data_IF_742611082025
#
_entry.id   IF_742611082025
#
_cell.length_a   1.000
_cell.length_b   1.000
_cell.length_c   1.000
_cell.angle_alpha   90.00
_cell.angle_beta   90.00
_cell.angle_gamma   90.00
#
_symmetry.space_group_name_H-M   'P 1'
#
loop_
_entity.id
_entity.type
_entity.pdbx_description
1 polymer ?
#
# COMPACT_ATOMS: atom_id res chain seq x y z
N UNK A 1 -59.40 29.08 10.06
CA UNK A 1 -58.17 27.21 10.15
C UNK A 1 -57.63 27.72 8.57
N UNK A 2 -56.91 28.49 8.00
CA UNK A 2 -55.98 28.67 6.97
C UNK A 2 -54.88 29.02 7.59
N UNK A 3 -54.65 29.80 8.99
CA UNK A 3 -53.43 29.68 9.18
C UNK A 3 -52.71 28.58 10.00
N UNK A 4 -53.53 27.68 10.69
CA UNK A 4 -52.88 26.94 10.67
C UNK A 4 -51.96 26.15 10.20
N UNK A 5 -52.56 25.79 8.41
CA UNK A 5 -52.06 24.77 7.38
C UNK A 5 -50.53 25.75 6.83
N UNK A 6 -50.60 27.15 6.41
CA UNK A 6 -49.73 27.94 6.48
C UNK A 6 -48.43 27.17 7.20
N UNK A 7 -48.39 27.36 8.77
CA UNK A 7 -47.61 27.56 9.72
C UNK A 7 -46.57 26.20 9.48
N UNK A 8 -47.61 25.22 9.45
CA UNK A 8 -47.29 23.56 9.39
C UNK A 8 -46.60 23.09 7.96
N UNK A 9 -46.92 24.10 6.94
CA UNK A 9 -46.50 24.01 5.49
C UNK A 9 -44.77 24.47 5.80
N UNK A 10 -44.68 26.17 6.13
CA UNK A 10 -43.42 26.80 6.81
C UNK A 10 -42.20 25.91 7.32
N UNK A 11 -43.38 25.42 8.55
CA UNK A 11 -42.07 24.32 9.49
C UNK A 11 -41.67 23.02 8.99
N UNK A 12 -42.70 22.49 7.98
CA UNK A 12 -42.48 21.43 7.20
C UNK A 12 -41.35 21.47 5.80
N UNK A 13 -40.98 23.03 5.37
CA UNK A 13 -40.21 23.01 4.43
C UNK A 13 -38.74 23.82 5.24
N UNK A 14 -38.54 24.08 6.12
CA UNK A 14 -37.95 24.15 7.28
C UNK A 14 -36.88 23.33 8.12
N UNK A 15 -37.81 22.39 8.15
CA UNK A 15 -37.17 21.10 8.58
C UNK A 15 -36.75 20.06 7.35
N UNK A 16 -37.12 20.43 6.48
CA UNK A 16 -36.48 19.69 4.69
C UNK A 16 -35.26 20.66 4.41
N UNK A 17 -35.14 21.87 5.01
CA UNK A 17 -33.96 22.62 4.81
C UNK A 17 -33.12 22.09 5.57
N UNK A 18 -33.04 21.99 6.82
CA UNK A 18 -32.11 21.55 7.85
C UNK A 18 -31.71 20.56 7.29
N UNK A 19 -32.50 19.15 6.81
CA UNK A 19 -32.22 17.91 6.20
C UNK A 19 -30.91 17.88 5.28
N UNK A 20 -30.86 18.69 4.42
CA UNK A 20 -29.77 18.90 3.31
C UNK A 20 -28.41 19.63 3.77
N UNK A 21 -28.52 20.02 5.09
CA UNK A 21 -27.13 20.66 5.37
C UNK A 21 -26.36 19.07 6.27
N UNK A 22 -26.47 18.07 5.95
CA UNK A 22 -25.35 17.16 5.81
C UNK A 22 -23.80 17.38 5.09
N UNK A 23 -22.84 17.69 5.94
CA UNK A 23 -21.82 18.41 5.95
C UNK A 23 -21.23 17.05 4.73
N UNK A 24 -21.17 16.86 3.81
CA UNK A 24 -20.80 16.21 2.84
C UNK A 24 -18.62 16.47 3.27
N UNK A 25 -18.25 16.05 3.76
CA UNK A 25 -17.00 15.87 4.67
C UNK A 25 -16.60 14.92 3.14
N UNK A 26 -16.65 15.74 2.42
CA UNK A 26 -15.02 14.81 1.10
C UNK A 26 -13.63 14.60 1.57
N UNK A 27 -13.64 13.65 2.08
CA UNK A 27 -12.66 12.85 2.38
C UNK A 27 -11.37 12.97 1.42
N UNK A 28 -10.50 13.28 1.11
CA UNK A 28 -9.24 13.78 0.61
C UNK A 28 -8.49 11.90 0.93
N UNK A 29 -8.90 11.40 -0.27
CA UNK A 29 -8.01 10.14 -0.21
C UNK A 29 -6.94 10.68 -0.44
N UNK A 30 -6.05 10.45 -0.06
CA UNK A 30 -4.18 11.08 -0.45
C UNK A 30 -4.23 9.61 -1.82
N UNK A 31 -4.22 10.09 -2.98
CA UNK A 31 -3.40 9.34 -3.95
C UNK A 31 -2.12 9.40 -3.71
N UNK A 32 -1.44 8.41 -3.82
CA UNK A 32 -0.10 8.05 -3.44
C UNK A 32 0.60 9.24 -4.37
N UNK A 33 1.84 9.87 -3.66
CA UNK A 33 2.70 10.37 -4.86
C UNK A 33 3.80 9.84 -5.44
N UNK A 34 4.61 9.92 -6.28
CA UNK A 34 5.87 9.71 -6.76
C UNK A 34 6.85 10.55 -6.15
N UNK A 35 7.39 9.87 -5.55
CA UNK A 35 8.54 10.66 -4.87
C UNK A 35 9.79 10.33 -5.98
N UNK A 36 9.97 9.46 -6.58
CA UNK A 36 11.18 9.91 -7.38
C UNK A 36 10.94 8.34 -8.52
N UNK A 37 11.52 9.25 -9.91
CA UNK A 37 11.67 8.23 -10.98
C UNK A 37 13.17 7.62 -10.68
N UNK A 38 13.42 6.89 -10.79
CA UNK A 38 14.66 5.85 -11.16
C UNK A 38 14.71 4.96 -12.36
N UNK A 39 14.73 5.02 -14.00
CA UNK A 39 14.81 4.82 -15.25
C UNK A 39 13.43 4.38 -15.58
N UNK A 40 13.02 3.27 -15.80
CA UNK A 40 11.77 3.18 -15.74
C UNK A 40 11.32 2.51 -14.64
N UNK A 41 11.49 2.52 -13.38
CA UNK A 41 10.78 2.04 -11.79
C UNK A 41 10.67 3.46 -11.42
N UNK A 42 9.78 3.28 -10.66
CA UNK A 42 8.98 4.71 -9.75
C UNK A 42 9.46 4.11 -8.00
N UNK A 43 9.35 5.19 -7.46
CA UNK A 43 9.31 5.04 -5.86
C UNK A 43 8.07 6.25 -5.84
N UNK A 44 6.94 5.40 -4.67
CA UNK A 44 6.04 6.12 -4.07
C UNK A 44 6.53 6.63 -2.52
N UNK A 45 5.96 7.95 -2.05
CA UNK A 45 5.95 8.05 -1.02
C UNK A 45 5.09 6.35 -0.17
N UNK A 46 4.57 5.40 -0.19
CA UNK A 46 3.90 5.06 0.25
C UNK A 46 5.11 3.54 0.54
N UNK A 47 5.99 3.51 -0.47
CA UNK A 47 7.05 2.69 -0.85
C UNK A 47 7.74 3.03 0.41
N UNK A 48 8.54 3.90 0.42
CA UNK A 48 9.22 4.28 1.80
C UNK A 48 8.50 4.29 3.33
N UNK A 49 7.02 4.93 3.57
CA UNK A 49 6.12 4.72 4.53
C UNK A 49 6.72 2.75 4.43
N UNK A 50 6.37 2.12 3.56
CA UNK A 50 6.08 0.52 4.22
C UNK A 50 7.78 -0.04 4.38
N UNK A 51 8.86 0.54 4.09
CA UNK A 51 10.19 0.23 4.05
C UNK A 51 10.58 0.44 5.37
N UNK A 52 10.09 1.62 5.78
CA UNK A 52 10.43 2.15 7.07
C UNK A 52 9.69 1.53 8.61
N UNK A 53 8.25 1.33 8.29
CA UNK A 53 7.36 0.23 9.15
C UNK A 53 8.36 -1.28 9.52
N UNK A 54 8.76 -2.01 8.25
CA UNK A 54 9.61 -3.15 7.86
C UNK A 54 10.79 -2.88 8.72
N UNK A 55 11.38 -2.18 8.50
CA UNK A 55 12.83 -1.82 9.06
C UNK A 55 12.79 -1.66 10.76
N UNK A 56 11.51 -0.80 11.23
CA UNK A 56 11.01 -0.73 12.46
C UNK A 56 10.76 -2.15 12.91
N UNK A 57 9.83 -2.75 12.78
CA UNK A 57 9.23 -3.83 13.09
C UNK A 57 10.78 -5.14 13.26
N UNK A 58 11.71 -4.98 12.43
CA UNK A 58 12.43 -5.87 12.43
C UNK A 58 13.56 -5.94 12.91
N UNK A 59 13.95 -4.44 13.63
CA UNK A 59 15.02 -3.89 14.40
C UNK A 59 14.29 -3.61 15.94
N UNK A 60 13.03 -4.16 16.03
CA UNK A 60 12.56 -3.57 17.33
C UNK A 60 12.43 -2.18 17.51
N UNK A 61 12.34 -1.58 16.83
CA UNK A 61 12.39 0.10 17.23
C UNK A 61 14.05 0.55 17.41
N UNK A 62 14.93 0.13 17.04
CA UNK A 62 16.34 -0.15 17.22
C UNK A 62 17.05 0.83 16.54
N UNK A 63 16.32 0.37 14.99
CA UNK A 63 17.19 1.13 14.53
C UNK A 63 16.26 2.62 13.60
N UNK A 64 16.44 3.75 13.38
CA UNK A 64 16.66 4.82 12.86
C UNK A 64 16.57 5.16 11.78
N UNK A 65 15.99 5.74 10.78
CA UNK A 65 16.38 5.50 9.25
C UNK A 65 15.89 6.92 8.94
N UNK A 66 16.38 8.32 8.92
CA UNK A 66 15.84 9.35 8.41
C UNK A 66 14.72 8.67 6.70
N UNK A 67 13.86 9.18 6.54
CA UNK A 67 12.88 9.27 5.39
C UNK A 67 14.21 9.53 4.15
N UNK A 68 15.00 10.91 4.07
CA UNK A 68 16.09 10.63 3.17
C UNK A 68 17.03 9.47 3.03
N UNK A 69 17.50 8.76 3.70
CA UNK A 69 18.60 7.80 3.83
C UNK A 69 17.65 6.37 3.71
N UNK A 70 16.46 6.51 3.50
CA UNK A 70 15.10 5.93 3.19
C UNK A 70 15.32 5.69 1.81
N UNK A 71 14.89 6.93 1.24
CA UNK A 71 14.71 6.96 -0.21
C UNK A 71 15.92 6.77 -0.88
N UNK A 72 17.30 7.11 -0.33
CA UNK A 72 18.17 7.09 -1.05
C UNK A 72 18.50 5.38 -1.34
N UNK A 73 18.30 5.04 -0.25
CA UNK A 73 18.56 3.13 -0.32
C UNK A 73 17.10 2.26 -1.47
N UNK A 74 16.02 3.22 -1.56
CA UNK A 74 15.36 2.13 -2.44
C UNK A 74 15.94 3.01 -4.09
N UNK A 75 16.05 4.28 -4.12
CA UNK A 75 16.25 4.36 -5.17
C UNK A 75 17.67 3.52 -5.70
N UNK A 76 18.86 3.13 -4.69
CA UNK A 76 19.76 2.09 -5.00
C UNK A 76 19.16 1.04 -5.65
N UNK A 77 18.23 -0.04 -4.81
CA UNK A 77 17.86 -0.48 -4.85
C UNK A 77 16.77 -1.08 -5.86
N UNK A 78 16.45 0.05 -6.66
CA UNK A 78 15.88 0.25 -7.93
C UNK A 78 16.44 0.50 -9.26
N UNK A 79 17.66 1.15 -8.73
CA UNK A 79 19.02 1.07 -9.74
C UNK A 79 19.40 -0.37 -10.22
N UNK A 80 19.70 -0.92 -8.72
CA UNK A 80 20.42 -2.25 -9.14
C UNK A 80 20.04 -3.25 -9.94
N UNK A 81 18.62 -3.17 -9.89
CA UNK A 81 17.56 -4.08 -10.56
C UNK A 81 17.53 -4.03 -11.67
N UNK A 82 17.47 -2.42 -12.42
CA UNK A 82 17.62 -2.19 -13.48
C UNK A 82 18.83 -2.18 -14.29
N UNK A 83 19.90 -2.07 -13.63
CA UNK A 83 20.98 -3.11 -13.94
C UNK A 83 21.05 -3.98 -14.36
N UNK A 84 20.74 -4.98 -13.62
CA UNK A 84 20.70 -6.24 -13.68
C UNK A 84 20.08 -6.84 -14.96
N UNK A 85 18.49 -6.14 -15.17
CA UNK A 85 18.19 -6.56 -16.49
C UNK A 85 18.89 -6.38 -17.70
N UNK A 86 19.39 -4.77 -17.59
CA UNK A 86 20.42 -4.06 -18.97
C UNK A 86 21.15 -5.61 -18.67
N UNK A 87 22.02 -5.63 -17.97
CA UNK A 87 23.13 -6.93 -18.39
C UNK A 87 22.87 -8.06 -18.47
N UNK A 88 21.48 -8.38 -18.68
CA UNK A 88 20.67 -9.96 -18.71
C UNK A 88 20.57 -10.77 -17.91
N UNK A 89 20.58 -10.34 -16.73
CA UNK A 89 20.61 -11.04 -15.50
C UNK A 89 19.27 -11.92 -15.61
N UNK A 90 19.16 -12.80 -15.62
CA UNK A 90 17.67 -13.65 -15.74
C UNK A 90 17.04 -14.62 -14.56
N UNK A 91 16.23 -14.02 -14.11
CA UNK A 91 15.52 -14.83 -12.70
C UNK A 91 14.36 -15.35 -13.48
N UNK A 92 14.45 -17.06 -12.89
CA UNK A 92 13.15 -17.86 -12.93
C UNK A 92 11.73 -17.64 -12.24
N UNK A 93 10.64 -17.51 -13.37
CA UNK A 93 9.58 -17.17 -12.59
C UNK A 93 9.30 -18.42 -11.89
N UNK A 94 9.80 -19.68 -12.04
CA UNK A 94 9.26 -20.61 -11.34
C UNK A 94 10.69 -21.01 -9.52
N UNK A 95 11.96 -20.16 -9.56
CA UNK A 95 11.97 -19.98 -8.45
C UNK A 95 11.56 -18.89 -7.64
N UNK A 96 10.90 -17.48 -8.13
CA UNK A 96 10.13 -16.23 -7.71
C UNK A 96 9.20 -16.99 -6.96
N UNK A 97 8.18 -18.20 -7.79
CA UNK A 97 6.88 -18.64 -7.59
C UNK A 97 7.30 -18.85 -6.13
N UNK A 98 8.29 -19.79 -6.35
CA UNK A 98 8.70 -21.04 -4.76
C UNK A 98 9.21 -20.15 -3.58
N UNK A 99 9.43 -18.99 -4.15
CA UNK A 99 9.82 -18.12 -2.65
C UNK A 99 8.88 -17.12 -2.36
N UNK A 100 7.84 -16.85 -3.00
CA UNK A 100 6.45 -16.25 -2.98
C UNK A 100 5.57 -17.53 -2.00
N UNK A 101 5.52 -18.46 -2.35
CA UNK A 101 5.27 -19.75 -1.86
C UNK A 101 5.30 -19.99 0.07
N UNK A 102 6.99 -20.23 -0.19
CA UNK A 102 7.83 -20.29 0.77
C UNK A 102 7.70 -18.99 2.15
N UNK A 103 7.08 -17.69 1.59
CA UNK A 103 6.85 -16.21 2.20
C UNK A 103 5.57 -16.37 2.58
N UNK A 104 4.61 -17.13 1.89
CA UNK A 104 3.25 -16.99 2.23
C UNK A 104 3.22 -17.91 3.31
N UNK A 105 4.07 -19.08 3.75
CA UNK A 105 3.72 -20.02 4.14
C UNK A 105 4.12 -19.83 5.76
N UNK A 106 5.42 -19.07 6.10
CA UNK A 106 5.73 -18.70 6.74
C UNK A 106 5.08 -17.37 7.86
N UNK A 107 4.51 -16.53 6.97
CA UNK A 107 3.50 -15.59 7.49
C UNK A 107 2.26 -16.03 7.65
N UNK A 108 1.71 -16.85 7.02
CA UNK A 108 0.71 -17.87 7.79
C UNK A 108 0.32 -18.81 9.00
N UNK A 109 1.59 -19.28 9.44
CA UNK A 109 2.18 -19.53 10.60
C UNK A 109 2.54 -18.82 11.46
N UNK A 110 2.93 -17.60 11.34
CA UNK A 110 3.14 -16.12 12.24
C UNK A 110 1.63 -15.80 12.52
N UNK A 111 0.60 -15.61 11.47
CA UNK A 111 -0.35 -14.74 11.55
C UNK A 111 -1.95 -15.69 12.20
N UNK A 112 -1.45 -17.36 12.16
CA UNK A 112 -2.49 -18.05 11.85
C UNK A 112 -3.01 -18.61 11.12
N UNK A 113 -3.09 -17.92 9.86
CA UNK A 113 -4.25 -18.42 8.64
C UNK A 113 -3.64 -17.61 7.38
N UNK A 114 -3.67 -17.50 6.31
CA UNK A 114 -3.62 -17.54 5.09
C UNK A 114 -4.21 -15.89 5.04
N UNK A 115 -5.89 -15.94 5.18
CA UNK A 115 -6.94 -15.24 5.11
C UNK A 115 -6.49 -14.05 6.34
N UNK A 116 -5.58 -13.83 7.61
CA UNK A 116 -5.51 -13.30 8.25
C UNK A 116 -4.01 -12.54 7.80
N UNK A 117 -3.60 -13.14 7.08
CA UNK A 117 -2.43 -12.52 6.15
C UNK A 117 -2.55 -11.18 5.18
N UNK A 118 -3.29 -11.82 4.80
CA UNK A 118 -4.77 -11.20 3.15
C UNK A 118 -5.17 -9.73 4.05
N UNK A 119 -5.83 -10.02 5.33
CA UNK A 119 -6.49 -8.46 5.95
C UNK A 119 -5.69 -7.86 6.70
N UNK A 120 -4.12 -8.66 7.49
CA UNK A 120 -3.48 -7.73 7.85
C UNK A 120 -2.93 -6.72 6.89
N UNK A 121 -2.32 -7.21 5.89
CA UNK A 121 -1.52 -6.21 4.85
C UNK A 121 -2.46 -5.48 3.86
N UNK A 122 -3.39 -5.47 4.07
CA UNK A 122 -4.99 -4.86 3.00
C UNK A 122 -5.15 -5.25 1.92
N UNK A 123 -4.63 -6.63 1.69
CA UNK A 123 -5.45 -7.13 0.43
C UNK A 123 -6.44 -7.66 -0.13
N UNK A 124 -7.07 -7.47 -1.12
CA UNK A 124 -8.43 -8.02 -1.49
C UNK A 124 -8.52 -9.34 -1.29
N UNK A 125 -7.97 -10.12 -1.88
CA UNK A 125 -7.55 -11.89 -1.68
C UNK A 125 -6.10 -12.71 -1.66
N UNK A 126 -5.89 -13.55 -1.61
CA UNK A 126 -4.64 -14.08 -2.10
C UNK A 126 -4.06 -14.00 -3.09
N UNK A 127 -4.70 -13.94 -4.42
CA UNK A 127 -3.85 -13.72 -5.76
C UNK A 127 -3.70 -12.25 -6.04
N UNK A 128 -4.07 -11.50 -5.13
CA UNK A 128 -3.72 -10.26 -4.89
C UNK A 128 -2.17 -9.77 -4.08
N UNK A 129 -2.70 -10.81 -3.23
CA UNK A 129 -1.43 -10.54 -2.36
C UNK A 129 0.08 -11.56 -3.03
N UNK A 130 -0.38 -12.62 -3.58
CA UNK A 130 0.89 -13.12 -4.36
C UNK A 130 1.48 -12.21 -5.52
N UNK A 131 0.61 -11.40 -6.34
CA UNK A 131 1.07 -10.43 -7.17
C UNK A 131 2.03 -9.53 -6.93
N UNK A 132 1.66 -9.24 -5.39
CA UNK A 132 2.41 -8.03 -5.22
C UNK A 132 3.82 -9.02 -4.92
N UNK A 133 3.94 -9.88 -3.55
CA UNK A 133 4.56 -10.70 -3.90
C UNK A 133 5.95 -11.07 -4.91
N UNK A 134 4.99 -11.32 -5.70
CA UNK A 134 5.58 -11.91 -7.16
C UNK A 134 6.88 -10.42 -7.51
N UNK A 135 6.31 -9.28 -7.30
CA UNK A 135 6.87 -8.61 -8.05
C UNK A 135 8.07 -8.00 -6.98
N UNK A 136 8.27 -7.86 -5.50
CA UNK A 136 9.20 -8.07 -4.83
C UNK A 136 10.28 -8.91 -4.77
N UNK A 137 9.65 -9.69 -5.06
CA UNK A 137 10.57 -10.83 -5.15
C UNK A 137 11.46 -11.48 -6.00
N UNK A 138 10.88 -11.01 -7.26
CA UNK A 138 11.40 -11.00 -8.58
C UNK A 138 12.70 -9.59 -8.64
N UNK A 139 12.30 -8.45 -7.82
CA UNK A 139 12.93 -7.15 -8.05
C UNK A 139 14.30 -8.02 -6.75
N UNK A 140 13.86 -8.49 -5.90
CA UNK A 140 15.24 -8.82 -4.98
C UNK A 140 16.05 -10.29 -4.96
N UNK A 141 15.56 -10.98 -6.00
CA UNK A 141 16.18 -11.90 -6.59
C UNK A 141 17.24 -11.06 -7.89
N UNK A 142 16.77 -10.04 -8.36
CA UNK A 142 17.76 -9.62 -9.54
C UNK A 142 18.73 -8.82 -8.73
N UNK A 143 18.33 -8.18 -7.81
CA UNK A 143 19.39 -7.35 -6.71
C UNK A 143 20.64 -8.44 -6.17
N UNK A 144 20.76 -9.65 -6.13
CA UNK A 144 21.03 -10.90 -5.59
C UNK A 144 22.12 -11.39 -6.27
N UNK A 145 21.75 -11.52 -7.60
CA UNK A 145 22.45 -12.14 -8.60
C UNK A 145 23.66 -11.18 -9.13
#
# INVERSE_FOLDING_TARGET
>A
MPFKIKVIKFISSLLLAVFFIQNTTAQKVKIDAVGVVVGKNIVLDSDIEKFKLELENNSEGKIKISDCEMLEQLMLQKLLAHHAVVDSIVVSDAEVNSQVERNIQFFSQEYGSVEKVVEAYGFNDIEDLKTELFGIEKENSLIQK
#
